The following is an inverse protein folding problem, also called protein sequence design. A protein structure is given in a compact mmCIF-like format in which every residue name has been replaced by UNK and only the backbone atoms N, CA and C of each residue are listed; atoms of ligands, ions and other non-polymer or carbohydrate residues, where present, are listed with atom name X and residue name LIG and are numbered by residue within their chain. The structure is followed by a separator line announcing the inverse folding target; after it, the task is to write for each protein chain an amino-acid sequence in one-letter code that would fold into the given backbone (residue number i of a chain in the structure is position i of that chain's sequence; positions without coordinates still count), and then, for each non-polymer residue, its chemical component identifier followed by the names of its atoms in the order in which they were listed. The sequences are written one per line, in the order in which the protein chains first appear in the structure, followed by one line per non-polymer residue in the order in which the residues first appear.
data_IF_726880188175
#
_entry.id   IF_726880188175
#
_cell.length_a   1.000
_cell.length_b   1.000
_cell.length_c   1.000
_cell.angle_alpha   90.00
_cell.angle_beta   90.00
_cell.angle_gamma   90.00
#
_symmetry.space_group_name_H-M   'P 1'
#
loop_
_entity.id
_entity.type
_entity.pdbx_description
1 polymer ?
#
# COMPACT_ATOMS: atom_id res chain seq x y z
N UNK A 1 19.65 17.19 -73.75
CA UNK A 1 17.66 17.47 -72.69
C UNK A 1 18.78 17.20 -71.42
N UNK A 2 18.19 18.20 -70.68
CA UNK A 2 18.39 17.92 -69.52
C UNK A 2 17.54 17.44 -68.63
N UNK A 3 17.19 16.66 -67.39
CA UNK A 3 15.91 16.43 -66.25
C UNK A 3 16.20 15.48 -65.78
N UNK A 4 16.44 15.11 -64.53
CA UNK A 4 16.24 15.78 -63.00
C UNK A 4 16.38 14.68 -62.23
N UNK A 5 17.00 14.82 -61.34
CA UNK A 5 17.53 13.99 -60.24
C UNK A 5 16.78 14.21 -59.02
N UNK A 6 15.52 13.00 -59.23
CA UNK A 6 14.67 13.55 -57.52
C UNK A 6 15.50 12.49 -56.82
N UNK A 7 15.79 13.23 -55.59
CA UNK A 7 16.11 13.15 -54.43
C UNK A 7 15.08 12.91 -53.63
N UNK A 8 14.51 11.30 -52.56
CA UNK A 8 13.66 11.64 -51.85
C UNK A 8 13.83 11.61 -50.43
N UNK A 9 13.87 12.34 -49.83
CA UNK A 9 13.70 13.08 -48.51
C UNK A 9 13.09 12.15 -47.35
N UNK A 10 13.56 11.20 -46.83
CA UNK A 10 12.98 10.02 -45.78
C UNK A 10 13.31 11.05 -44.56
N UNK A 11 12.25 11.42 -43.80
CA UNK A 11 11.52 12.14 -42.95
C UNK A 11 12.08 11.21 -41.71
N UNK A 12 12.78 11.34 -41.04
CA UNK A 12 13.49 11.10 -39.46
C UNK A 12 12.71 11.05 -37.99
N UNK A 13 11.79 9.85 -38.03
CA UNK A 13 10.75 10.29 -36.85
C UNK A 13 11.69 10.00 -35.81
N UNK A 14 11.56 11.34 -34.81
CA UNK A 14 12.23 11.33 -33.49
C UNK A 14 11.19 10.59 -32.25
N UNK A 15 11.42 9.34 -32.34
CA UNK A 15 10.76 8.70 -30.88
C UNK A 15 11.33 9.18 -29.87
N UNK A 16 10.59 10.34 -29.16
CA UNK A 16 10.86 10.69 -27.91
C UNK A 16 10.13 9.31 -26.55
N UNK A 17 11.24 9.02 -26.50
CA UNK A 17 11.49 7.98 -25.17
C UNK A 17 11.46 8.61 -23.99
N UNK A 18 9.93 8.53 -23.68
CA UNK A 18 9.26 9.28 -21.93
C UNK A 18 10.07 8.51 -21.22
N UNK A 19 10.84 8.65 -20.26
CA UNK A 19 11.79 7.78 -19.59
C UNK A 19 10.47 8.58 -18.75
N UNK A 20 9.55 7.10 -18.12
CA UNK A 20 8.81 6.71 -17.13
C UNK A 20 9.30 7.82 -15.71
N UNK A 21 8.90 8.45 -14.80
CA UNK A 21 10.00 8.50 -13.46
C UNK A 21 9.95 6.82 -13.18
N UNK A 22 11.11 6.38 -12.78
CA UNK A 22 11.52 5.32 -11.86
C UNK A 22 10.46 5.49 -10.74
N UNK A 23 9.58 5.16 -10.34
CA UNK A 23 9.26 5.25 -8.60
C UNK A 23 10.31 4.77 -7.76
N UNK A 24 10.98 5.81 -7.50
CA UNK A 24 11.81 5.44 -6.26
C UNK A 24 11.11 4.96 -4.93
N UNK A 25 11.52 3.57 -4.60
CA UNK A 25 10.67 2.86 -3.05
C UNK A 25 10.57 4.16 -2.50
N UNK A 26 9.95 4.13 -1.35
CA UNK A 26 10.21 5.57 -0.39
C UNK A 26 10.32 4.89 0.65
N UNK A 27 11.41 5.04 0.95
CA UNK A 27 12.17 4.41 2.18
C UNK A 27 11.43 5.13 3.54
N UNK A 28 10.67 4.66 4.27
CA UNK A 28 9.90 4.73 5.40
C UNK A 28 10.69 4.46 6.72
N UNK A 29 11.75 5.33 7.15
CA UNK A 29 12.12 5.40 8.39
C UNK A 29 11.97 5.96 9.49
N UNK A 30 11.62 6.82 9.11
CA UNK A 30 11.05 7.99 10.54
C UNK A 30 9.70 8.20 10.19
N UNK A 31 8.49 7.96 10.79
CA UNK A 31 6.91 8.07 10.47
C UNK A 31 6.64 9.83 10.69
N UNK A 32 7.47 10.15 11.65
CA UNK A 32 7.04 11.76 12.28
C UNK A 32 7.07 12.86 11.01
N UNK A 33 8.23 12.38 10.15
CA UNK A 33 8.87 13.25 8.88
C UNK A 33 8.03 12.99 7.84
N UNK A 34 6.91 11.99 7.49
CA UNK A 34 6.17 11.41 6.25
C UNK A 34 5.39 12.73 6.02
N UNK A 35 5.05 13.61 4.89
CA UNK A 35 4.68 14.32 4.10
C UNK A 35 3.16 13.49 4.04
N UNK A 36 1.95 13.95 3.85
CA UNK A 36 0.83 13.48 3.42
C UNK A 36 1.08 12.62 2.27
N UNK A 37 1.60 13.90 1.19
CA UNK A 37 1.73 13.67 0.21
C UNK A 37 2.76 11.77 -0.45
N UNK A 38 3.70 11.79 0.27
CA UNK A 38 4.97 11.32 0.95
C UNK A 38 3.79 9.42 1.29
N UNK A 39 3.02 9.53 2.10
CA UNK A 39 1.90 8.65 2.65
C UNK A 39 1.07 8.14 1.36
N UNK A 40 0.71 9.35 0.84
CA UNK A 40 -0.36 9.19 -0.58
C UNK A 40 0.14 8.55 -1.43
N UNK A 41 1.54 8.56 -1.53
CA UNK A 41 2.50 7.91 -2.61
C UNK A 41 2.86 6.62 -2.29
N UNK A 42 2.87 5.96 -1.37
CA UNK A 42 3.41 4.74 -1.12
C UNK A 42 2.71 3.69 -0.83
N UNK A 43 3.24 2.91 -0.50
CA UNK A 43 2.59 1.05 -0.67
C UNK A 43 2.87 0.36 0.39
N UNK A 44 1.67 -0.96 0.86
CA UNK A 44 1.95 -1.59 1.77
C UNK A 44 3.55 -2.13 1.97
N UNK A 45 4.18 -2.42 0.95
CA UNK A 45 5.52 -2.70 0.64
C UNK A 45 6.37 -1.99 1.33
N UNK A 46 6.17 -0.59 1.15
CA UNK A 46 7.25 0.77 1.56
C UNK A 46 7.50 0.37 2.76
N UNK A 47 6.22 0.37 3.66
CA UNK A 47 6.27 0.20 5.05
C UNK A 47 6.41 -1.07 6.09
N UNK A 48 5.95 -1.75 5.45
CA UNK A 48 6.65 -3.28 5.93
C UNK A 48 8.21 -3.45 5.46
N UNK A 49 8.84 -2.64 5.15
CA UNK A 49 10.50 -2.94 4.90
C UNK A 49 10.97 -2.13 6.37
N UNK A 50 10.10 -0.89 6.93
CA UNK A 50 10.40 -0.71 8.06
C UNK A 50 10.27 -1.63 9.49
N UNK A 51 10.93 -1.84 10.20
CA UNK A 51 10.96 -2.36 11.19
C UNK A 51 9.74 -2.32 12.15
N UNK A 52 9.84 -1.01 12.60
CA UNK A 52 8.82 -0.56 13.63
C UNK A 52 7.27 -0.93 13.60
N UNK A 53 6.96 -0.74 11.91
CA UNK A 53 5.78 -0.96 11.07
C UNK A 53 5.70 -2.70 11.07
N UNK A 54 6.25 -3.34 10.50
CA UNK A 54 6.23 -4.92 11.17
C UNK A 54 6.02 -5.43 12.17
N UNK A 55 6.80 -4.91 13.14
CA UNK A 55 6.69 -4.95 14.81
C UNK A 55 5.41 -4.80 15.38
N UNK A 56 4.75 -4.14 14.54
CA UNK A 56 2.92 -3.45 15.18
C UNK A 56 2.22 -4.82 14.37
N UNK A 57 2.43 -5.22 13.10
CA UNK A 57 1.91 -6.14 12.55
C UNK A 57 1.82 -7.43 13.25
N UNK A 58 2.92 -7.48 13.49
CA UNK A 58 3.65 -9.34 14.02
C UNK A 58 2.69 -9.25 15.74
N UNK A 59 2.58 -8.02 16.37
CA UNK A 59 2.47 -7.79 17.62
C UNK A 59 0.69 -8.18 17.88
N UNK A 60 0.07 -7.07 16.62
CA UNK A 60 -1.65 -7.33 16.29
C UNK A 60 -2.11 -8.75 16.47
N UNK A 61 -1.53 -9.65 15.00
CA UNK A 61 -1.49 -10.94 14.79
C UNK A 61 -1.04 -11.80 16.62
N UNK A 62 -0.19 -11.70 17.11
CA UNK A 62 -0.07 -12.28 18.03
C UNK A 62 -1.03 -12.01 19.44
N UNK A 63 -1.34 -10.69 19.32
CA UNK A 63 -2.20 -10.80 20.40
C UNK A 63 -3.49 -10.95 20.28
N UNK A 64 -4.04 -11.48 18.75
CA UNK A 64 -5.48 -12.10 18.45
C UNK A 64 -5.76 -13.82 18.23
N UNK A 65 -4.61 -13.96 18.63
CA UNK A 65 -4.52 -15.58 18.67
C UNK A 65 -4.47 -15.82 17.07
N UNK A 66 -4.25 -15.11 16.07
CA UNK A 66 -4.30 -15.71 14.44
C UNK A 66 -2.72 -15.55 14.21
N UNK A 67 -2.35 -16.96 13.25
CA UNK A 67 -0.91 -16.80 13.17
C UNK A 67 -0.89 -16.05 11.71
N UNK A 68 0.13 -15.50 11.87
CA UNK A 68 0.09 -14.45 10.88
C UNK A 68 0.74 -15.07 9.00
N UNK A 69 -0.10 -14.84 8.15
CA UNK A 69 0.28 -15.42 7.12
C UNK A 69 1.52 -14.99 6.62
N UNK A 70 2.42 -16.19 5.76
CA UNK A 70 3.96 -15.98 5.67
C UNK A 70 3.90 -14.75 4.49
N UNK A 71 2.98 -14.83 3.78
CA UNK A 71 3.00 -13.26 2.56
C UNK A 71 2.96 -12.53 2.80
N UNK A 72 1.91 -12.22 3.80
CA UNK A 72 1.76 -10.87 4.90
C UNK A 72 3.10 -10.39 5.57
N UNK A 73 3.95 -11.85 6.03
CA UNK A 73 4.91 -11.68 6.73
C UNK A 73 6.21 -11.10 6.04
N UNK A 74 6.02 -11.16 5.04
CA UNK A 74 7.17 -11.07 3.61
C UNK A 74 7.18 -10.08 3.22
N UNK A 75 6.25 -9.14 3.54
CA UNK A 75 5.83 -7.87 2.01
C UNK A 75 4.65 -7.45 2.12
N UNK A 76 3.96 -8.82 2.21
CA UNK A 76 2.56 -8.29 1.30
C UNK A 76 2.62 -9.07 -0.18
N UNK A 77 1.50 -8.95 -0.60
CA UNK A 77 1.80 -8.57 -2.69
C UNK A 77 1.17 -7.25 -3.14
N UNK A 78 0.22 -7.37 -4.54
CA UNK A 78 -0.56 -5.95 -4.73
C UNK A 78 -1.25 -5.39 -3.74
N UNK A 79 -0.51 -3.84 -4.13
CA UNK A 79 -1.54 -2.85 -2.98
C UNK A 79 -1.55 -1.70 -3.99
N UNK A 80 -2.91 -0.82 -3.68
CA UNK A 80 -3.05 0.51 -3.96
C UNK A 80 -2.05 1.27 -3.17
N UNK A 81 -2.22 2.74 -3.34
CA UNK A 81 -1.49 3.80 -2.77
C UNK A 81 -2.08 3.41 -1.16
N UNK A 82 -1.35 3.81 -0.51
CA UNK A 82 -1.93 4.39 1.33
C UNK A 82 -2.28 5.76 0.87
N UNK A 83 -3.21 5.52 2.28
CA UNK A 83 -4.10 7.03 2.08
C UNK A 83 -3.89 7.50 3.90
N UNK A 84 -4.44 8.86 3.64
CA UNK A 84 -4.39 9.43 5.25
C UNK A 84 -5.96 9.35 5.57
N UNK A 85 -6.11 9.58 6.77
CA UNK A 85 -7.31 8.97 7.53
C UNK A 85 -7.22 10.24 8.77
N UNK A 86 -7.98 11.18 8.44
CA UNK A 86 -8.14 12.41 9.42
C UNK A 86 -9.47 12.12 10.33
N UNK A 87 -9.20 11.66 11.64
CA UNK A 87 -10.19 11.41 12.52
C UNK A 87 -10.09 11.88 13.36
N UNK A 88 -10.59 13.47 13.76
CA UNK A 88 -10.70 13.53 14.87
C UNK A 88 -8.98 14.45 15.19
N UNK A 89 -8.38 14.42 16.58
CA UNK A 89 -6.77 14.61 16.42
C UNK A 89 -6.00 13.46 16.09
N UNK A 90 -6.47 12.42 15.45
CA UNK A 90 -5.48 11.38 15.17
C UNK A 90 -5.68 11.19 13.52
N UNK A 91 -4.43 10.95 13.21
CA UNK A 91 -4.09 10.80 12.09
C UNK A 91 -3.57 9.26 11.73
N UNK A 92 -3.99 8.50 11.09
CA UNK A 92 -3.96 7.16 10.64
C UNK A 92 -3.81 7.27 9.16
N UNK A 93 -2.73 6.26 9.09
CA UNK A 93 -2.71 5.89 7.27
C UNK A 93 -3.42 4.31 7.56
N UNK A 94 -4.04 4.01 6.21
CA UNK A 94 -4.37 3.07 5.90
C UNK A 94 -3.85 2.56 4.67
N UNK A 95 -3.71 1.41 4.75
CA UNK A 95 -2.86 0.38 3.90
C UNK A 95 -3.64 -0.81 3.41
N UNK A 96 -3.46 -1.34 2.54
CA UNK A 96 -3.73 -2.50 2.01
C UNK A 96 -2.92 -3.37 1.05
N UNK A 97 -3.32 -4.49 1.12
CA UNK A 97 -1.95 -5.60 0.63
C UNK A 97 -3.05 -7.13 0.59
N UNK A 98 -2.76 -7.67 -0.59
CA UNK A 98 -3.19 -9.21 -0.90
C UNK A 98 -2.38 -9.84 -1.08
N UNK A 99 -2.56 -11.01 -0.95
CA UNK A 99 -2.00 -12.27 -1.50
C UNK A 99 -1.91 -12.30 -3.16
N UNK A 100 -0.65 -12.63 -3.65
CA UNK A 100 -0.85 -12.64 -5.20
C UNK A 100 -1.52 -13.83 -5.80
N UNK A 101 -1.99 -13.28 -6.87
CA UNK A 101 -3.10 -14.38 -7.44
C UNK A 101 -4.24 -14.90 -6.42
N UNK A 102 -4.33 -14.35 -5.59
CA UNK A 102 -5.66 -14.86 -5.03
C UNK A 102 -6.21 -13.44 -3.76
N UNK A 103 -6.44 -12.36 -4.58
CA UNK A 103 -6.67 -10.85 -3.77
C UNK A 103 -8.05 -10.99 -3.07
N UNK A 104 -9.03 -11.71 -4.02
CA UNK A 104 -10.43 -11.93 -3.39
C UNK A 104 -10.33 -12.44 -2.61
N UNK A 105 -9.35 -13.78 -2.13
CA UNK A 105 -9.78 -14.63 -0.70
C UNK A 105 -8.95 -14.03 0.81
N UNK A 106 -7.53 -13.52 -0.25
CA UNK A 106 -6.58 -12.91 1.02
C UNK A 106 -6.22 -11.55 0.90
N UNK A 107 -6.64 -10.77 1.21
CA UNK A 107 -6.72 -9.46 1.64
C UNK A 107 -6.70 -8.79 3.03
N UNK A 108 -5.85 -7.83 3.07
CA UNK A 108 -6.00 -7.17 4.49
C UNK A 108 -5.70 -5.65 4.22
N UNK A 109 -6.80 -4.74 5.00
CA UNK A 109 -6.50 -3.57 5.39
C UNK A 109 -5.85 -2.88 6.63
N UNK A 110 -4.92 -2.14 6.12
CA UNK A 110 -4.54 -1.85 7.73
C UNK A 110 -4.37 -0.45 8.32
N UNK A 111 -4.68 -0.28 9.44
CA UNK A 111 -5.30 0.94 9.88
C UNK A 111 -3.69 1.48 10.83
N UNK A 112 -2.38 1.85 10.62
CA UNK A 112 -1.43 2.16 11.69
C UNK A 112 -1.39 3.70 11.83
N UNK A 113 -1.84 3.94 13.37
CA UNK A 113 -1.34 5.45 13.82
C UNK A 113 -0.01 5.93 14.07
N UNK A 114 0.96 6.38 13.30
CA UNK A 114 2.13 6.70 13.20
C UNK A 114 2.84 6.88 14.36
N UNK A 115 1.77 7.73 15.19
CA UNK A 115 2.54 8.32 16.42
C UNK A 115 2.27 7.17 17.54
N UNK A 116 1.29 6.55 18.33
CA UNK A 116 1.18 5.20 18.97
C UNK A 116 1.88 4.60 18.77
N UNK A 117 2.13 3.83 17.11
CA UNK A 117 2.04 2.81 16.24
C UNK A 117 0.94 1.64 16.68
N UNK A 118 0.01 1.69 17.08
CA UNK A 118 -1.17 1.01 17.33
C UNK A 118 -1.80 0.46 15.51
N UNK A 119 -1.94 -0.67 15.76
CA UNK A 119 -2.68 -1.02 14.59
C UNK A 119 -3.52 -1.81 14.56
N UNK A 120 -4.62 -1.69 13.53
CA UNK A 120 -5.61 -2.57 13.38
C UNK A 120 -5.97 -3.28 12.11
N UNK A 121 -6.41 -4.43 12.04
CA UNK A 121 -6.76 -4.82 10.58
C UNK A 121 -8.20 -5.36 10.30
N UNK A 122 -8.47 -5.02 8.74
CA UNK A 122 -9.41 -6.30 8.64
C UNK A 122 -9.36 -6.70 7.33
N UNK A 123 -10.00 -8.03 7.10
CA UNK A 123 -9.94 -8.38 5.89
C UNK A 123 -10.56 -9.80 5.75
N UNK A 124 -10.11 -10.64 4.41
CA UNK A 124 -9.91 -11.95 4.62
C UNK A 124 -8.27 -13.01 4.65
N UNK A 125 -8.85 -13.88 4.84
CA UNK A 125 -7.58 -15.03 4.78
C UNK A 125 -8.19 -16.15 4.92
N UNK A 126 -8.25 -17.05 3.56
CA UNK A 126 -8.35 -18.16 2.66
C UNK A 126 -10.18 -17.77 3.11
N UNK A 127 -10.61 -16.70 2.56
CA UNK A 127 -12.22 -16.15 2.06
C UNK A 127 -12.68 -15.76 3.43
N UNK A 128 -11.74 -15.95 4.86
CA UNK A 128 -12.83 -15.78 6.02
C UNK A 128 -12.28 -14.60 6.80
N UNK A 129 -13.39 -13.76 7.07
CA UNK A 129 -13.13 -12.67 7.84
C UNK A 129 -12.61 -12.76 8.97
N UNK A 130 -11.46 -11.34 9.41
CA UNK A 130 -10.46 -11.65 10.16
C UNK A 130 -10.89 -9.96 10.66
N UNK A 131 -11.14 -10.05 11.39
CA UNK A 131 -10.70 -8.67 12.91
C UNK A 131 -9.47 -8.68 13.77
N UNK A 132 -8.69 -7.20 13.64
CA UNK A 132 -7.74 -7.72 14.71
C UNK A 132 -7.47 -6.21 14.78
N UNK A 133 -7.16 -6.51 16.15
CA UNK A 133 -6.74 -4.81 17.37
C UNK A 133 -7.90 -3.87 16.68
N UNK A 134 -9.20 -4.00 16.65
CA UNK A 134 -10.23 -2.93 16.14
C UNK A 134 -10.76 -2.79 17.71
N UNK A 135 -9.79 -1.77 18.68
CA UNK A 135 -11.06 -1.39 19.83
C UNK A 135 -11.84 -0.34 20.02
N UNK A 136 -12.09 0.24 19.05
CA UNK A 136 -13.06 1.58 18.93
C UNK A 136 -14.23 1.58 17.64
N UNK A 137 -15.19 2.15 17.79
CA UNK A 137 -15.79 2.57 16.95
C UNK A 137 -15.46 2.93 15.29
N UNK A 138 -15.26 3.98 15.97
CA UNK A 138 -14.70 4.94 14.54
C UNK A 138 -13.42 3.97 13.83
N UNK A 139 -12.38 3.27 14.11
CA UNK A 139 -11.45 1.67 13.51
C UNK A 139 -12.36 0.64 13.01
N UNK A 140 -13.18 0.55 13.74
CA UNK A 140 -14.68 -0.47 12.79
C UNK A 140 -15.03 -0.16 11.80
N UNK A 141 -15.66 1.65 11.67
CA UNK A 141 -16.03 1.77 10.68
C UNK A 141 -15.09 1.98 9.07
N UNK A 142 -13.86 2.68 9.64
CA UNK A 142 -12.58 2.84 8.83
C UNK A 142 -12.53 1.50 8.19
N UNK A 143 -12.26 0.42 8.79
CA UNK A 143 -11.97 -0.75 8.64
C UNK A 143 -13.06 -1.42 7.82
N UNK A 144 -14.21 -0.94 8.47
CA UNK A 144 -15.42 -1.78 7.50
C UNK A 144 -15.80 -1.02 6.14
N UNK A 145 -15.35 0.22 5.80
CA UNK A 145 -15.93 1.19 4.73
C UNK A 145 -14.76 0.55 3.62
N UNK A 146 -13.19 0.29 4.17
CA UNK A 146 -11.94 -0.02 3.10
C UNK A 146 -12.11 -1.62 2.61
N UNK A 147 -12.67 -2.49 3.51
CA UNK A 147 -12.51 -3.69 3.63
C UNK A 147 -14.09 -4.33 2.59
N UNK A 148 -15.13 -3.65 3.16
CA UNK A 148 -16.40 -4.29 2.60
C UNK A 148 -16.78 -5.05 3.46
N UNK A 149 -16.62 -5.61 4.82
CA UNK A 149 -16.83 -6.17 5.75
C UNK A 149 -17.65 -5.44 6.64
N UNK A 150 -19.08 -5.72 7.41
CA UNK A 150 -19.76 -5.41 7.87
C UNK A 150 -19.92 -6.01 8.72
#
# INVERSE_FOLDING_TARGET
MKRAHTIIATAISISALLAAPMAHALQITNFDKLTRKQIEQSYYFDWNRNSTFRASIIKAFSASGISIPTWLHRGGGPSAPSQVIDSGSTHFVLLNTCKQHECSENNVYVLFDPATKATALAGKLDDKPVWIGVKNPTVKQILSNASGLR
#
